data_IF_873912933986
#
_entry.id   IF_873912933986
#
_cell.length_a   1.000
_cell.length_b   1.000
_cell.length_c   1.000
_cell.angle_alpha   90.00
_cell.angle_beta   90.00
_cell.angle_gamma   90.00
#
_symmetry.space_group_name_H-M   'P 1'
#
loop_
_entity.id
_entity.type
_entity.pdbx_description
1 polymer ?
#
# COMPACT_ATOMS: atom_id res chain seq x y z
N UNK A 1 13.49 -0.15 -6.20
CA UNK A 1 14.68 1.58 -6.03
C UNK A 1 13.96 2.80 -5.35
N UNK A 2 13.22 3.51 -5.60
CA UNK A 2 12.81 4.58 -4.77
C UNK A 2 12.51 4.36 -3.19
N UNK A 3 12.19 2.66 -2.72
CA UNK A 3 12.29 2.40 -1.70
C UNK A 3 13.54 2.20 -0.74
N UNK A 4 14.42 1.70 -1.60
CA UNK A 4 15.98 1.56 -1.22
C UNK A 4 16.54 3.03 -1.16
N UNK A 5 15.99 4.19 -1.96
CA UNK A 5 16.42 5.43 -1.92
C UNK A 5 16.75 5.84 -0.94
N UNK A 6 14.60 6.33 -0.28
CA UNK A 6 14.22 6.57 0.38
C UNK A 6 15.26 6.15 1.79
N UNK A 7 15.25 4.97 2.10
CA UNK A 7 16.01 4.09 3.10
C UNK A 7 17.09 4.57 3.43
N UNK A 8 18.21 4.83 2.16
CA UNK A 8 19.58 5.41 2.08
C UNK A 8 19.61 6.95 2.43
N UNK A 9 18.57 7.25 2.55
CA UNK A 9 17.93 8.76 3.07
C UNK A 9 18.02 9.17 4.33
N UNK A 10 17.93 8.13 5.43
CA UNK A 10 17.63 8.16 6.66
C UNK A 10 16.39 8.33 7.09
N UNK A 11 15.09 8.12 6.08
CA UNK A 11 13.93 7.50 6.64
C UNK A 11 13.37 6.73 7.74
N UNK A 12 12.92 7.27 8.65
CA UNK A 12 12.20 6.30 10.38
C UNK A 12 11.31 5.73 9.79
N UNK A 13 10.05 6.25 8.69
CA UNK A 13 9.33 5.34 8.27
C UNK A 13 9.02 5.82 7.08
N UNK A 14 8.59 5.08 5.84
CA UNK A 14 8.20 4.43 4.83
C UNK A 14 6.60 4.45 4.48
N UNK A 15 5.99 5.51 3.56
CA UNK A 15 4.81 5.23 3.55
C UNK A 15 4.57 5.53 1.76
N UNK A 16 4.50 4.13 0.93
CA UNK A 16 4.62 4.44 -0.17
C UNK A 16 2.88 4.23 -0.76
N UNK A 17 2.61 4.55 -1.82
CA UNK A 17 1.18 4.37 -2.72
C UNK A 17 1.87 3.89 -4.13
N UNK A 18 0.72 3.13 -5.00
CA UNK A 18 0.62 2.71 -6.49
C UNK A 18 -0.71 1.99 -6.78
N UNK A 19 -0.86 2.42 -8.21
CA UNK A 19 -1.88 1.85 -8.65
C UNK A 19 -1.18 0.46 -9.08
N UNK A 20 -1.06 -0.38 -8.25
CA UNK A 20 -0.23 -1.74 -8.39
C UNK A 20 -0.28 -2.91 -9.42
N UNK A 21 -1.70 -3.09 -8.61
CA UNK A 21 -2.15 -4.75 -8.91
C UNK A 21 -3.73 -4.85 -9.07
N UNK A 22 -4.33 -5.12 -10.57
CA UNK A 22 -5.72 -5.62 -11.03
C UNK A 22 -6.04 -6.85 -9.67
N UNK A 23 -5.61 -7.75 -9.12
CA UNK A 23 -5.53 -8.11 -7.91
C UNK A 23 -6.26 -7.56 -6.67
N UNK A 24 -5.97 -6.54 -6.35
CA UNK A 24 -6.32 -5.81 -5.31
C UNK A 24 -7.63 -5.15 -5.47
N UNK A 25 -7.96 -4.34 -6.56
CA UNK A 25 -9.43 -4.39 -7.16
C UNK A 25 -10.33 -5.40 -7.34
N UNK A 26 -9.52 -6.23 -8.25
CA UNK A 26 -10.29 -8.03 -7.80
C UNK A 26 -11.00 -8.39 -6.36
N UNK A 27 -10.03 -8.04 -5.22
CA UNK A 27 -10.48 -8.38 -4.23
C UNK A 27 -11.63 -7.24 -3.56
N UNK A 28 -11.04 -6.08 -3.65
CA UNK A 28 -11.57 -4.80 -2.69
C UNK A 28 -12.98 -3.99 -3.96
N UNK A 29 -12.62 -4.02 -4.88
CA UNK A 29 -13.40 -3.03 -6.02
C UNK A 29 -12.84 -1.75 -5.91
N UNK A 30 -13.64 -1.17 -6.12
CA UNK A 30 -13.60 0.57 -6.47
C UNK A 30 -13.68 0.93 -5.19
N UNK A 31 -14.23 0.42 -3.45
CA UNK A 31 -14.77 1.11 -2.58
C UNK A 31 -13.29 0.83 -1.35
N UNK A 32 -12.41 0.41 -1.58
CA UNK A 32 -11.38 0.77 -0.43
C UNK A 32 -9.99 0.70 -1.50
N UNK A 33 -9.19 1.22 -0.67
CA UNK A 33 -7.25 0.78 -1.31
C UNK A 33 -6.96 -0.12 0.01
N UNK A 34 -6.03 -1.32 -0.62
CA UNK A 34 -5.23 -1.58 0.02
C UNK A 34 -4.45 -1.81 1.17
N UNK A 35 -3.95 -1.65 1.65
CA UNK A 35 -2.98 -1.21 3.06
C UNK A 35 -2.47 -2.64 3.15
N UNK A 36 -1.15 -2.37 3.07
CA UNK A 36 0.05 -3.36 3.70
C UNK A 36 1.35 -3.63 4.57
N UNK A 37 1.13 -4.07 5.41
CA UNK A 37 2.60 -3.82 6.17
C UNK A 37 3.54 -4.54 6.99
N UNK A 38 4.74 -4.14 7.58
CA UNK A 38 5.81 -5.05 8.09
C UNK A 38 5.10 -4.00 9.73
N UNK A 39 4.82 -3.35 10.02
CA UNK A 39 4.98 -2.46 11.45
C UNK A 39 3.06 -1.95 11.75
N UNK A 40 2.53 -2.27 12.33
CA UNK A 40 1.65 -2.49 13.32
C UNK A 40 1.00 -1.41 13.92
N UNK A 41 2.19 -0.81 14.18
CA UNK A 41 2.09 0.91 14.47
C UNK A 41 1.89 1.88 13.86
N UNK A 42 2.49 1.87 12.81
CA UNK A 42 2.49 2.69 11.58
C UNK A 42 0.73 2.59 10.76
N UNK A 43 0.99 1.26 10.69
CA UNK A 43 -0.10 0.75 10.14
C UNK A 43 -1.81 1.60 11.26
N UNK A 44 -1.53 1.34 11.84
CA UNK A 44 -2.77 2.01 13.29
C UNK A 44 -2.64 4.21 12.97
N UNK A 45 -1.63 4.32 12.68
CA UNK A 45 -1.71 5.50 12.44
C UNK A 45 -2.21 6.10 11.16
N UNK A 46 -1.75 4.97 10.18
CA UNK A 46 -2.37 5.21 8.73
C UNK A 46 -3.29 5.14 8.57
N UNK A 47 -4.38 3.92 9.64
CA UNK A 47 -5.45 4.05 9.48
C UNK A 47 -6.54 4.74 10.26
N UNK A 48 -6.25 5.31 11.08
CA UNK A 48 -6.80 6.70 12.24
C UNK A 48 -6.89 8.07 11.39
N UNK A 49 -5.72 8.44 10.28
CA UNK A 49 -5.68 8.74 9.30
C UNK A 49 -6.75 9.01 8.54
N UNK A 50 -6.55 7.86 7.71
CA UNK A 50 -7.62 7.66 6.87
C UNK A 50 -9.29 7.53 7.12
N UNK A 51 -9.56 7.09 8.49
CA UNK A 51 -10.31 7.09 9.35
C UNK A 51 -11.66 9.24 9.61
N UNK A 52 -10.20 9.43 9.72
CA UNK A 52 -10.31 11.16 10.09
C UNK A 52 -10.92 12.12 8.76
N UNK A 53 -10.35 11.48 7.59
CA UNK A 53 -10.69 12.07 6.16
C UNK A 53 -11.37 11.40 5.13
N UNK A 54 -12.09 10.04 5.57
CA UNK A 54 -13.15 9.43 5.15
C UNK A 54 -12.71 8.71 3.73
N UNK A 55 -11.14 8.50 3.61
CA UNK A 55 -10.72 7.56 2.38
C UNK A 55 -10.62 6.09 2.95
N UNK A 56 -11.28 5.06 2.54
CA UNK A 56 -11.05 4.13 3.15
C UNK A 56 -9.95 3.53 2.53
N UNK A 57 -9.75 2.57 3.22
CA UNK A 57 -8.89 1.31 3.47
C UNK A 57 -9.12 0.42 4.41
N UNK A 58 -8.34 -0.71 4.12
CA UNK A 58 -8.13 -2.30 4.35
C UNK A 58 -6.76 -2.82 4.62
N UNK A 59 -6.74 -3.70 5.50
CA UNK A 59 -5.60 -3.99 5.85
C UNK A 59 -5.33 -5.52 5.07
N UNK A 60 -4.83 -5.76 4.01
CA UNK A 60 -4.38 -6.89 3.71
C UNK A 60 -2.95 -7.81 4.40
N UNK A 61 -3.45 -9.38 3.97
CA UNK A 61 -2.16 -10.14 4.75
C UNK A 61 -1.34 -9.97 4.04
N UNK A 62 -0.40 -10.18 5.27
CA UNK A 62 1.58 -10.15 4.57
C UNK A 62 2.02 -11.44 5.59
N UNK A 63 1.30 -12.15 5.80
CA UNK A 63 2.00 -13.97 6.75
C UNK A 63 3.14 -13.71 6.02
N UNK A 64 4.52 -14.56 6.45
CA UNK A 64 5.47 -14.98 6.04
C UNK A 64 5.29 -15.97 4.99
N UNK A 65 3.95 -17.07 4.80
CA UNK A 65 4.14 -18.33 4.03
C UNK A 65 3.45 -17.80 2.40
N UNK A 66 3.44 -16.30 2.45
CA UNK A 66 2.98 -15.84 0.89
C UNK A 66 4.76 -15.30 0.42
N UNK A 67 5.58 -14.79 1.38
CA UNK A 67 6.85 -14.48 0.71
C UNK A 67 7.68 -15.94 -0.02
N UNK A 68 7.19 -17.46 0.21
CA UNK A 68 7.33 -18.28 -0.17
C UNK A 68 7.11 -18.35 -1.87
N UNK A 69 6.34 -17.61 -1.97
CA UNK A 69 5.79 -17.37 -3.56
C UNK A 69 6.56 -16.43 -4.56
N UNK A 70 7.05 -15.80 -3.91
CA UNK A 70 7.96 -15.14 -4.25
C UNK A 70 9.61 -15.40 -4.61
N UNK A 71 10.13 -16.72 -4.06
CA UNK A 71 11.10 -17.28 -4.03
C UNK A 71 11.79 -17.46 -5.76
N UNK A 72 12.67 -17.41 -5.94
CA UNK A 72 13.57 -17.53 -7.01
C UNK A 72 14.53 -18.60 -6.95
N UNK A 73 15.06 -18.95 -8.33
CA UNK A 73 16.47 -20.15 -8.44
C UNK A 73 17.32 -19.71 -9.03
N UNK A 74 17.19 -18.41 -9.58
CA UNK A 74 18.48 -17.52 -10.02
C UNK A 74 18.49 -16.13 -9.65
N UNK A 75 17.54 -15.96 -8.57
CA UNK A 75 17.93 -14.34 -8.07
C UNK A 75 17.52 -14.52 -6.69
N UNK A 76 17.77 -13.64 -6.04
CA UNK A 76 17.26 -13.34 -4.82
C UNK A 76 15.73 -13.17 -4.59
N UNK A 77 14.62 -12.36 -5.32
CA UNK A 77 13.59 -12.80 -5.24
C UNK A 77 13.18 -12.78 -6.97
N UNK A 78 11.83 -12.71 -7.39
CA UNK A 78 11.09 -12.93 -8.46
C UNK A 78 10.09 -12.03 -8.45
N UNK A 79 9.39 -11.27 -9.71
CA UNK A 79 8.73 -9.89 -9.64
C UNK A 79 7.29 -10.45 -9.22
N UNK A 80 7.01 -11.79 -9.59
CA UNK A 80 5.73 -12.36 -9.83
C UNK A 80 5.57 -13.55 -8.95
N UNK A 81 4.25 -13.59 -7.74
CA UNK A 81 4.41 -14.58 -7.10
C UNK A 81 3.80 -16.06 -7.17
N UNK A 82 2.77 -15.36 -8.54
CA UNK A 82 1.80 -16.75 -9.00
C UNK A 82 0.82 -15.83 -9.52
N UNK A 83 -0.34 -16.94 -9.83
CA UNK A 83 -1.84 -16.62 -10.28
C UNK A 83 -2.66 -16.33 -8.74
N UNK A 84 -2.71 -16.91 -7.63
CA UNK A 84 -3.17 -16.28 -6.19
C UNK A 84 -2.23 -14.89 -5.55
N UNK A 85 -3.38 -14.57 -4.36
CA UNK A 85 -2.78 -13.21 -3.46
C UNK A 85 -1.44 -12.40 -4.22
N UNK A 86 -2.44 -12.54 -5.51
CA UNK A 86 -0.90 -10.83 -6.55
C UNK A 86 -1.19 -9.65 -5.62
N UNK A 87 -2.16 -9.49 -5.20
CA UNK A 87 -1.90 -8.56 -4.41
C UNK A 87 -0.83 -8.50 -2.95
N UNK A 88 -0.85 -9.21 -2.07
CA UNK A 88 -0.30 -9.57 -1.53
C UNK A 88 1.16 -9.76 -1.55
N UNK A 89 1.34 -11.01 -3.00
CA UNK A 89 2.93 -10.94 -3.55
C UNK A 89 3.59 -10.15 -3.93
N UNK A 90 2.78 -8.90 -4.15
CA UNK A 90 3.67 -7.37 -4.60
C UNK A 90 3.73 -6.81 -3.65
N UNK A 91 2.96 -6.58 -2.56
CA UNK A 91 3.41 -5.92 -1.35
C UNK A 91 4.27 -6.47 -1.10
N UNK A 92 4.26 -8.08 -1.02
CA UNK A 92 5.61 -8.65 -0.09
C UNK A 92 7.09 -8.60 -1.12
N UNK A 93 6.99 -8.75 -2.14
CA UNK A 93 7.56 -8.06 -3.22
C UNK A 93 8.60 -6.65 -2.98
N UNK A 94 7.74 -5.46 -2.41
CA UNK A 94 8.24 -4.32 -2.50
C UNK A 94 9.03 -4.14 -0.59
N UNK A 95 8.11 -5.02 0.60
CA UNK A 95 8.79 -5.91 1.42
C UNK A 95 10.04 -5.46 1.85
N UNK A 96 10.87 -6.71 0.83
CA UNK A 96 11.89 -7.45 0.25
C UNK A 96 13.01 -5.85 0.80
N UNK A 97 12.88 -5.00 -0.33
CA UNK A 97 13.59 -3.63 -0.20
C UNK A 97 13.53 -2.81 1.20
N UNK A 98 12.45 -3.04 1.49
CA UNK A 98 12.21 -1.71 2.75
C UNK A 98 13.12 -2.09 4.31
N UNK A 99 13.42 -3.89 4.15
CA UNK A 99 13.81 -4.42 4.96
C UNK A 99 13.45 -4.25 6.63
N UNK A 100 14.36 -3.63 7.53
CA UNK A 100 13.76 -3.25 8.99
C UNK A 100 12.76 -2.01 9.04
N UNK A 101 12.91 -1.36 8.37
CA UNK A 101 12.11 0.06 8.64
C UNK A 101 10.95 -0.26 8.34
N UNK A 102 10.24 0.65 9.03
CA UNK A 102 8.02 0.45 9.27
C UNK A 102 7.99 1.06 8.27
N UNK A 103 6.84 0.19 7.54
CA UNK A 103 6.48 0.71 6.20
C UNK A 103 4.68 0.19 6.45
N UNK A 104 4.24 1.13 5.24
CA UNK A 104 3.23 0.77 5.26
C UNK A 104 3.31 1.15 3.53
N UNK A 105 2.05 0.09 2.76
CA UNK A 105 1.93 0.13 1.17
C UNK A 105 0.58 0.35 0.95
N UNK A 106 0.00 1.23 0.31
CA UNK A 106 -0.91 1.75 -0.44
C UNK A 106 -1.58 1.04 -1.74
N UNK A 107 -2.05 0.37 -2.04
CA UNK A 107 -2.44 -0.53 -3.10
C UNK A 107 -3.96 0.40 -3.71
N UNK A 108 -3.46 1.39 -4.32
CA UNK A 108 -5.00 2.35 -5.07
C UNK A 108 -5.52 2.24 -6.06
N UNK A 109 -4.82 0.96 -6.38
CA UNK A 109 -5.65 0.64 -8.09
C UNK A 109 -7.37 0.53 -8.23
N UNK A 110 -7.45 0.34 -7.21
CA UNK A 110 -9.28 0.23 -7.31
C UNK A 110 -9.93 1.53 -7.51
N UNK A 111 -9.23 2.52 -6.60
CA UNK A 111 -9.51 3.86 -6.34
C UNK A 111 -9.17 5.40 -6.96
N UNK A 112 -8.27 4.79 -7.92
CA UNK A 112 -7.60 6.27 -8.36
C UNK A 112 -8.57 7.13 -9.24
N UNK A 113 -9.64 5.79 -10.10
CA UNK A 113 -10.29 6.98 -11.45
C UNK A 113 -11.85 6.51 -10.57
N UNK A 114 -12.81 7.01 -11.01
CA UNK A 114 -14.14 6.68 -11.24
C UNK A 114 -14.88 7.35 -12.29
N UNK A 115 -15.74 6.28 -13.33
CA UNK A 115 -15.95 6.19 -14.42
C UNK A 115 -17.35 7.72 -14.14
N UNK A 116 -17.90 7.97 -12.98
CA UNK A 116 -19.16 8.68 -12.16
C UNK A 116 -18.89 9.15 -11.11
N UNK A 117 -19.43 10.79 -10.91
CA UNK A 117 -19.62 10.94 -9.69
C UNK A 117 -19.95 10.34 -8.59
N UNK A 118 -19.07 10.16 -7.67
CA UNK A 118 -19.40 9.45 -5.92
C UNK A 118 -18.89 10.35 -4.67
N UNK A 119 -19.97 10.52 -4.27
CA UNK A 119 -19.72 11.60 -3.06
C UNK A 119 -19.42 12.95 -3.34
N UNK A 120 -18.41 13.25 -2.98
CA UNK A 120 -18.00 14.01 -3.36
C UNK A 120 -16.67 14.59 -4.77
N UNK A 121 -16.82 13.31 -4.97
CA UNK A 121 -15.78 12.87 -5.97
C UNK A 121 -16.32 13.60 -7.42
N UNK A 122 -15.66 14.00 -8.39
CA UNK A 122 -15.98 14.49 -9.99
C UNK A 122 -15.75 12.77 -10.89
N UNK A 123 -16.24 12.66 -11.76
CA UNK A 123 -15.74 11.49 -12.57
C UNK A 123 -14.85 11.72 -12.95
N UNK A 124 -13.49 10.78 -13.37
CA UNK A 124 -12.06 11.11 -13.19
C UNK A 124 -11.27 10.67 -12.24
N UNK A 125 -9.70 11.64 -12.14
CA UNK A 125 -8.72 11.28 -10.90
C UNK A 125 -9.82 11.17 -10.17
N UNK A 126 -9.35 10.34 -8.60
CA UNK A 126 -10.04 10.71 -7.17
C UNK A 126 -9.18 11.62 -6.54
N UNK A 127 -7.70 11.06 -6.83
CA UNK A 127 -6.63 12.02 -5.52
C UNK A 127 -6.91 10.89 -4.57
N UNK A 128 -7.50 10.02 -4.26
CA UNK A 128 -7.71 9.19 -2.98
C UNK A 128 -6.35 9.11 -2.59
N UNK A 129 -5.98 8.75 -0.91
CA UNK A 129 -5.28 8.57 -0.28
C UNK A 129 -4.33 10.32 0.24
N UNK A 130 -4.39 11.48 -1.08
CA UNK A 130 -3.45 12.39 -0.44
C UNK A 130 -3.68 12.79 0.36
N UNK A 131 -5.58 12.92 1.16
CA UNK A 131 -5.47 13.68 2.38
C UNK A 131 -5.41 13.13 3.34
N UNK A 132 -5.36 11.57 3.25
CA UNK A 132 -4.86 10.42 4.21
C UNK A 132 -3.22 10.82 4.25
N UNK A 133 -2.43 10.95 3.67
CA UNK A 133 -1.42 11.17 3.56
C UNK A 133 -0.47 12.71 4.70
N UNK A 134 -1.27 13.54 3.76
CA UNK A 134 -1.90 15.04 4.63
C UNK A 134 -2.26 14.98 5.86
N UNK A 135 -3.35 14.50 6.18
CA UNK A 135 -3.72 14.05 7.86
C UNK A 135 -2.69 13.18 8.61
N UNK A 136 -1.97 12.22 8.04
CA UNK A 136 -0.89 11.73 8.64
C UNK A 136 0.06 12.60 9.22
N UNK A 137 0.96 13.19 8.06
CA UNK A 137 1.92 13.98 8.56
C UNK A 137 1.48 15.28 9.08
N UNK A 138 0.36 15.50 9.31
CA UNK A 138 -0.31 16.39 10.88
C UNK A 138 -0.75 16.18 12.18
N UNK A 139 -1.15 14.48 11.92
CA UNK A 139 -0.83 13.84 13.13
C UNK A 139 0.69 13.38 13.86
N UNK A 140 1.61 13.18 12.48
CA UNK A 140 3.07 12.92 13.00
C UNK A 140 3.94 14.30 13.79
N UNK A 141 3.43 14.12 15.09
CA UNK A 141 4.79 15.17 15.97
C UNK A 141 6.01 14.82 15.32
N UNK A 142 6.77 15.57 14.33
CA UNK A 142 8.33 15.35 14.20
C UNK A 142 8.99 15.86 15.49
#
# INVERSE_FOLDING_TARGET
DTICYARKQGADAIVDAATLTGACVAALGETRAGAFTNDEKLLAQVMAASEKTGEKLWHMPTDDEYKEMNKSQIADIKNVGGKYAGATTAALFLEFFVEKTPWVHLDIAGVYMFDKPRGYYAAGGTGQVARTLAQLALDCKL
#
